data_IF_241680817116
#
_entry.id   IF_241680817116
#
_cell.length_a   1.000
_cell.length_b   1.000
_cell.length_c   1.000
_cell.angle_alpha   90.00
_cell.angle_beta   90.00
_cell.angle_gamma   90.00
#
_symmetry.space_group_name_H-M   'P 1'
#
loop_
_entity.id
_entity.type
_entity.pdbx_description
1 polymer ?
#
# COMPACT_ATOMS: atom_id res chain seq x y z
N UNK A 1 2.82 0.34 -36.59
CA UNK A 1 3.68 -0.05 -35.23
C UNK A 1 2.40 -0.78 -34.29
N UNK A 2 2.37 -1.86 -34.11
CA UNK A 2 1.48 -2.70 -32.99
C UNK A 2 1.66 -2.05 -31.62
N UNK A 3 0.90 -0.85 -31.30
CA UNK A 3 1.36 -0.51 -29.70
C UNK A 3 1.06 -2.09 -28.82
N UNK A 4 1.63 -2.96 -28.35
CA UNK A 4 1.10 -3.70 -27.17
C UNK A 4 0.67 -3.27 -26.45
N UNK A 5 -1.08 -4.25 -25.99
CA UNK A 5 -1.50 -3.35 -24.87
C UNK A 5 -0.89 -3.80 -23.57
N UNK A 6 -0.75 -2.16 -23.15
CA UNK A 6 -0.01 -2.22 -21.81
C UNK A 6 -0.96 -3.13 -20.80
N UNK A 7 -0.12 -3.75 -19.97
CA UNK A 7 -0.51 -4.79 -19.56
C UNK A 7 -0.62 -4.42 -18.09
N UNK A 8 -1.96 -4.24 -18.21
CA UNK A 8 -2.50 -3.45 -16.95
C UNK A 8 -2.65 -4.58 -15.58
N UNK A 9 -1.28 -4.40 -14.79
CA UNK A 9 -1.01 -5.14 -13.92
C UNK A 9 -1.98 -4.60 -12.80
N UNK A 10 -3.00 -5.32 -12.62
CA UNK A 10 -3.89 -5.46 -11.50
C UNK A 10 -2.97 -5.30 -10.19
N UNK A 11 -1.87 -3.99 -9.31
CA UNK A 11 -1.83 -4.64 -8.67
C UNK A 11 -2.75 -5.04 -7.65
N UNK A 12 -2.66 -6.18 -6.93
CA UNK A 12 -3.47 -6.35 -6.14
C UNK A 12 -2.81 -6.22 -4.53
N UNK A 13 -3.63 -4.77 -4.17
CA UNK A 13 -3.97 -4.63 -2.74
C UNK A 13 -3.59 -5.22 -1.92
N UNK A 14 -2.61 -6.21 -1.20
CA UNK A 14 -3.59 -7.33 -0.18
C UNK A 14 -3.46 -6.70 0.63
N UNK A 15 -4.86 -6.72 2.12
CA UNK A 15 -5.12 -5.60 3.40
C UNK A 15 -4.60 -7.23 4.50
N UNK A 16 -3.06 -7.80 5.18
CA UNK A 16 -3.29 -8.83 5.89
C UNK A 16 -3.02 -8.26 7.34
N UNK A 17 -3.27 -9.23 8.19
CA UNK A 17 -3.19 -8.88 10.01
C UNK A 17 -1.56 -8.93 9.85
N UNK A 18 -1.37 -8.63 11.51
CA UNK A 18 -0.04 -7.94 11.62
C UNK A 18 0.62 -9.05 11.57
N UNK A 19 0.31 -10.62 12.24
CA UNK A 19 1.15 -11.90 12.07
C UNK A 19 1.72 -11.87 10.69
N UNK A 20 1.09 -12.00 9.54
CA UNK A 20 0.99 -12.29 8.24
C UNK A 20 2.23 -10.94 7.77
N UNK A 21 1.48 -10.35 8.41
CA UNK A 21 2.31 -8.99 7.80
C UNK A 21 3.90 -9.34 8.31
N UNK A 22 4.04 -9.39 9.75
CA UNK A 22 5.49 -9.36 10.09
C UNK A 22 6.47 -10.71 9.54
N UNK A 23 5.57 -11.72 9.09
CA UNK A 23 6.13 -13.29 8.48
C UNK A 23 6.98 -12.65 7.01
N UNK A 24 5.58 -11.89 5.87
CA UNK A 24 5.87 -11.30 4.92
C UNK A 24 7.50 -9.89 4.79
N UNK A 25 7.21 -9.11 5.48
CA UNK A 25 8.60 -7.98 5.97
C UNK A 25 9.95 -8.90 6.20
N UNK A 26 9.65 -10.10 6.98
CA UNK A 26 10.86 -10.50 8.30
C UNK A 26 10.75 -9.83 9.52
N UNK A 27 9.97 -8.44 9.23
CA UNK A 27 10.17 -7.84 10.90
C UNK A 27 9.15 -8.33 12.05
N UNK A 28 9.47 -8.36 13.15
CA UNK A 28 8.86 -8.71 14.06
C UNK A 28 7.77 -7.95 14.43
N UNK A 29 6.05 -8.68 15.07
CA UNK A 29 5.05 -7.54 15.19
C UNK A 29 5.35 -6.59 15.83
N UNK A 30 6.16 -6.48 16.88
CA UNK A 30 6.24 -5.23 17.81
C UNK A 30 7.01 -4.44 16.97
N UNK A 31 7.97 -4.42 16.01
CA UNK A 31 8.07 -3.61 15.23
C UNK A 31 7.21 -2.93 14.53
N UNK A 32 6.59 -3.61 13.41
CA UNK A 32 5.43 -2.94 12.76
C UNK A 32 4.36 -2.32 14.12
N UNK A 33 4.30 -2.82 15.06
CA UNK A 33 3.68 -1.51 16.01
C UNK A 33 4.15 -0.48 16.59
N UNK A 34 5.47 -0.57 16.80
CA UNK A 34 6.34 0.70 16.41
C UNK A 34 6.13 1.48 15.50
N UNK A 35 6.29 0.72 14.29
CA UNK A 35 6.60 1.70 13.04
C UNK A 35 5.03 2.43 12.89
N UNK A 36 3.75 1.96 13.01
CA UNK A 36 2.66 2.51 13.23
C UNK A 36 2.17 3.81 14.23
N UNK A 37 2.72 3.34 15.34
CA UNK A 37 2.59 4.80 16.67
C UNK A 37 3.33 5.52 16.42
N UNK A 38 4.71 5.35 15.92
CA UNK A 38 6.04 6.98 15.82
C UNK A 38 5.26 7.42 14.28
N UNK A 39 4.91 6.88 13.80
CA UNK A 39 3.88 7.56 12.41
C UNK A 39 4.64 7.56 11.24
N UNK A 40 5.78 6.74 11.35
CA UNK A 40 6.51 5.83 10.26
C UNK A 40 5.77 5.26 8.88
N UNK A 41 5.01 4.52 9.35
CA UNK A 41 4.15 4.03 8.76
C UNK A 41 3.03 4.66 8.65
N UNK A 42 2.48 5.34 7.81
CA UNK A 42 1.29 6.41 7.65
C UNK A 42 -0.13 5.68 7.72
N UNK A 43 -0.97 6.30 8.34
CA UNK A 43 -2.74 5.91 8.55
C UNK A 43 -2.91 5.97 7.00
N UNK A 44 -4.08 4.83 6.45
CA UNK A 44 -4.85 4.95 4.99
C UNK A 44 -4.19 5.16 3.69
N UNK A 45 -2.60 4.78 4.17
CA UNK A 45 -1.55 4.38 3.21
C UNK A 45 -0.94 3.20 3.25
N UNK A 46 -0.41 2.65 4.52
CA UNK A 46 0.07 1.48 4.95
C UNK A 46 -0.73 0.91 5.65
N UNK A 47 -1.72 1.18 6.45
CA UNK A 47 -2.53 0.24 7.09
C UNK A 47 -3.89 1.00 7.71
N UNK A 48 -5.09 0.42 7.53
CA UNK A 48 -6.03 0.45 7.82
C UNK A 48 -6.69 0.28 9.07
N UNK A 49 -7.29 0.79 9.94
CA UNK A 49 -8.27 0.96 10.77
C UNK A 49 -9.91 0.17 10.33
N UNK A 50 -9.91 -0.68 10.81
CA UNK A 50 -11.61 -1.08 9.88
C UNK A 50 -12.57 -0.90 11.42
N UNK A 51 -11.78 -1.55 12.16
CA UNK A 51 -12.48 -0.94 13.60
C UNK A 51 -11.18 -0.95 14.94
N UNK A 52 -11.91 -0.50 16.53
CA UNK A 52 -10.91 -0.22 17.25
C UNK A 52 -10.12 -1.05 17.60
N UNK A 53 -10.82 -2.20 17.20
CA UNK A 53 -9.92 -4.14 17.40
C UNK A 53 -9.28 -4.70 16.11
N UNK A 54 -9.44 -3.94 15.15
CA UNK A 54 -8.84 -4.75 13.98
C UNK A 54 -8.45 -3.79 13.06
N UNK A 55 -6.69 -4.08 12.57
CA UNK A 55 -6.07 -3.36 11.80
C UNK A 55 -5.34 -4.03 10.96
N UNK A 56 -5.49 -3.71 9.91
CA UNK A 56 -4.91 -4.03 8.19
C UNK A 56 -3.95 -3.46 7.99
N UNK A 57 -2.68 -4.02 7.53
CA UNK A 57 -1.20 -3.99 6.67
C UNK A 57 -1.68 -3.80 5.32
N UNK A 58 -1.60 -2.43 4.52
CA UNK A 58 -0.76 -2.99 2.77
C UNK A 58 0.47 -3.59 2.74
N UNK A 59 0.30 -4.81 2.99
CA UNK A 59 1.98 -5.44 2.78
C UNK A 59 2.46 -5.12 1.01
N UNK A 60 1.82 -4.78 0.41
CA UNK A 60 2.55 -4.48 -0.86
C UNK A 60 3.20 -3.18 -0.83
N UNK A 61 2.55 -2.35 -0.12
CA UNK A 61 3.11 -0.87 0.00
C UNK A 61 4.53 -0.53 1.11
N UNK A 62 4.50 -1.35 2.56
CA UNK A 62 4.80 -1.84 2.87
C UNK A 62 6.47 -2.16 2.67
N UNK A 63 6.57 -3.77 1.50
CA UNK A 63 7.80 -3.99 1.07
C UNK A 63 8.05 -3.28 0.15
N UNK A 64 7.55 -2.38 -1.02
CA UNK A 64 7.66 -1.29 -1.68
C UNK A 64 8.62 -0.65 -1.29
N UNK A 65 7.99 0.16 -0.12
CA UNK A 65 8.78 1.01 1.12
C UNK A 65 10.07 0.68 1.13
N UNK A 66 9.74 -0.66 1.92
CA UNK A 66 11.12 -1.23 2.65
C UNK A 66 12.94 -1.02 1.35
N UNK A 67 12.59 -1.69 0.12
CA UNK A 67 13.34 -1.66 -0.69
C UNK A 67 13.42 -0.45 -1.41
N UNK A 68 12.90 0.62 -1.21
CA UNK A 68 12.76 2.00 -1.76
C UNK A 68 13.19 3.41 -0.80
N UNK A 69 12.96 2.89 0.38
CA UNK A 69 13.24 4.24 1.42
C UNK A 69 14.42 4.62 1.26
N UNK A 70 15.28 4.14 1.01
CA UNK A 70 16.81 4.40 1.09
C UNK A 70 17.47 4.91 -0.19
N UNK A 71 16.75 3.68 -1.31
CA UNK A 71 17.63 3.89 -2.72
C UNK A 71 16.95 5.02 -3.64
N UNK A 72 15.50 4.71 -3.34
CA UNK A 72 14.82 5.18 -4.47
C UNK A 72 13.33 5.96 -3.76
N UNK A 73 13.05 7.05 -3.14
CA UNK A 73 12.10 6.93 -2.52
C UNK A 73 11.04 8.25 -3.36
N UNK A 74 11.43 8.64 -4.63
CA UNK A 74 10.71 8.94 -5.82
C UNK A 74 9.51 7.96 -5.97
N UNK A 75 10.58 6.52 -6.50
CA UNK A 75 9.94 5.16 -6.59
C UNK A 75 8.42 5.06 -6.20
N UNK A 76 8.80 4.80 -4.34
CA UNK A 76 7.87 4.76 -3.59
C UNK A 76 6.62 5.66 -3.34
N UNK A 77 6.89 6.67 -3.73
CA UNK A 77 5.78 7.80 -4.12
C UNK A 77 4.69 7.48 -5.55
N UNK A 78 5.62 7.12 -6.39
CA UNK A 78 4.55 6.50 -7.59
C UNK A 78 3.56 5.67 -7.25
N UNK A 79 4.41 4.56 -6.26
CA UNK A 79 3.47 3.13 -6.03
C UNK A 79 2.49 3.72 -5.06
N UNK A 80 2.55 4.66 -4.55
CA UNK A 80 1.71 5.23 -3.41
C UNK A 80 0.35 5.92 -4.29
N UNK A 81 0.91 7.08 -5.27
CA UNK A 81 -0.31 7.11 -6.31
C UNK A 81 -0.80 6.13 -7.26
N UNK A 82 -0.14 4.79 -7.02
CA UNK A 82 -0.78 4.05 -8.63
C UNK A 82 -1.54 3.08 -7.40
N UNK A 83 -1.48 2.98 -6.05
CA UNK A 83 -2.61 2.77 -4.84
C UNK A 83 -3.43 3.79 -4.88
N UNK A 84 -3.70 4.70 -4.75
CA UNK A 84 -4.56 5.58 -4.58
C UNK A 84 -5.30 5.69 -5.89
N UNK A 85 -4.86 5.60 -7.06
CA UNK A 85 -5.63 5.84 -8.32
C UNK A 85 -6.13 4.48 -8.00
N UNK A 86 -5.77 3.48 -7.84
CA UNK A 86 -6.50 2.13 -7.98
C UNK A 86 -7.46 1.77 -7.05
N UNK A 87 -8.37 2.91 -6.34
CA UNK A 87 -9.09 2.87 -5.25
C UNK A 87 -10.19 2.89 -6.00
N UNK A 88 -11.19 2.16 -5.92
CA UNK A 88 -13.03 2.50 -6.31
C UNK A 88 -13.94 3.79 -6.26
N UNK A 89 -13.16 4.61 -5.22
CA UNK A 89 -13.41 5.62 -4.56
C UNK A 89 -12.78 6.70 -5.66
N UNK A 90 -11.40 6.27 -5.82
CA UNK A 90 -10.91 7.45 -6.73
C UNK A 90 -11.44 7.36 -8.56
N UNK A 91 -11.87 6.40 -8.64
CA UNK A 91 -12.82 6.03 -10.06
C UNK A 91 -13.72 6.77 -10.23
N UNK A 92 -14.43 6.69 -8.96
CA UNK A 92 -16.09 7.27 -8.99
C UNK A 92 -15.90 8.57 -9.69
N UNK A 93 -15.22 9.79 -9.90
CA UNK A 93 -15.34 10.88 -10.26
C UNK A 93 -15.21 11.34 -11.84
N UNK A 94 -15.14 9.93 -12.63
CA UNK A 94 -14.80 9.58 -14.13
C UNK A 94 -16.35 9.34 -14.88
N UNK A 95 -17.22 8.98 -13.82
CA UNK A 95 -18.85 8.86 -14.37
C UNK A 95 -19.46 9.78 -14.11
N UNK A 96 -19.48 10.93 -13.32
CA UNK A 96 -20.25 12.31 -13.67
C UNK A 96 -19.83 13.46 -14.79
N UNK A 97 -19.42 12.99 -15.56
CA UNK A 97 -18.93 13.89 -17.19
C UNK A 97 -19.57 13.23 -18.00
N UNK A 98 -20.86 12.99 -18.58
CA UNK A 98 -21.84 13.01 -19.34
C UNK A 98 -22.71 13.39 -19.40
#
# INVERSE_FOLDING_TARGET
MKNAPKKIILQHYQLVNKQVAAEMTGLSPQTLKKYRLEGILEKDIYWVMINPRVIRYNISLILDWMQNKDTNPQAHLKAIENYLSSLPSAQNNSRAKR
#
